data_IF_623110982958
#
_entry.id   IF_623110982958
#
_cell.length_a   1.000
_cell.length_b   1.000
_cell.length_c   1.000
_cell.angle_alpha   90.00
_cell.angle_beta   90.00
_cell.angle_gamma   90.00
#
_symmetry.space_group_name_H-M   'P 1'
#
loop_
_entity.id
_entity.type
_entity.pdbx_description
1 polymer ?
#
# COMPACT_ATOMS: atom_id res chain seq x y z
N UNK A 1 -4.74 2.41 -16.28
CA UNK A 1 -4.40 3.89 -15.31
C UNK A 1 -5.42 4.74 -15.71
N UNK A 2 -5.53 4.90 -14.28
CA UNK A 2 -6.47 6.26 -14.11
C UNK A 2 -6.00 7.29 -14.48
N UNK A 3 -6.65 8.72 -15.40
CA UNK A 3 -5.95 9.46 -15.32
C UNK A 3 -5.49 10.52 -14.48
N UNK A 4 -4.84 11.48 -14.51
CA UNK A 4 -4.53 13.03 -13.72
C UNK A 4 -5.52 13.84 -14.35
N UNK A 5 -6.23 14.28 -12.85
CA UNK A 5 -7.48 15.49 -13.20
C UNK A 5 -8.57 15.48 -13.29
N UNK A 6 -8.74 14.18 -13.39
CA UNK A 6 -10.29 13.75 -13.17
C UNK A 6 -11.15 13.94 -12.48
N UNK A 7 -10.69 14.97 -11.03
CA UNK A 7 -10.90 15.06 -9.70
C UNK A 7 -11.89 16.40 -10.08
N UNK A 8 -11.30 16.90 -10.86
CA UNK A 8 -11.78 18.42 -11.68
C UNK A 8 -12.39 18.89 -12.29
N UNK A 9 -12.91 17.60 -12.84
CA UNK A 9 -13.83 17.44 -13.73
C UNK A 9 -15.28 16.74 -13.40
N UNK A 10 -15.36 15.90 -12.14
CA UNK A 10 -15.44 15.01 -11.31
C UNK A 10 -15.90 15.24 -9.72
N UNK A 11 -15.67 16.79 -9.06
CA UNK A 11 -15.90 16.86 -7.86
C UNK A 11 -16.70 16.23 -6.90
N UNK A 12 -18.16 15.97 -7.12
CA UNK A 12 -18.73 15.33 -6.50
C UNK A 12 -19.10 13.73 -7.12
N UNK A 13 -18.50 12.95 -7.24
CA UNK A 13 -18.00 11.59 -7.82
C UNK A 13 -17.77 10.81 -6.06
N UNK A 14 -18.81 10.12 -5.81
CA UNK A 14 -19.38 8.97 -4.44
C UNK A 14 -19.36 7.57 -4.88
N UNK A 15 -19.35 7.53 -6.33
CA UNK A 15 -19.42 5.80 -6.48
C UNK A 15 -18.67 5.84 -7.82
N UNK A 16 -17.41 4.71 -7.96
CA UNK A 16 -16.84 4.12 -8.72
C UNK A 16 -16.80 3.11 -8.91
N UNK A 17 -17.06 2.80 -10.13
CA UNK A 17 -17.42 0.80 -10.29
C UNK A 17 -16.82 0.52 -12.17
N UNK A 18 -15.28 -0.21 -11.32
CA UNK A 18 -14.38 -0.31 -12.55
C UNK A 18 -14.33 -1.75 -12.61
N UNK A 19 -15.52 -2.42 -12.30
CA UNK A 19 -15.81 -3.98 -12.75
C UNK A 19 -15.18 -4.52 -14.25
N UNK A 20 -14.22 -5.82 -14.22
CA UNK A 20 -14.03 -5.97 -15.16
C UNK A 20 -12.99 -4.81 -16.06
N UNK A 21 -12.10 -4.68 -15.57
CA UNK A 21 -11.30 -3.85 -16.32
C UNK A 21 -9.44 -4.14 -16.25
N UNK A 22 -8.76 -3.68 -16.95
CA UNK A 22 -7.29 -3.82 -17.29
C UNK A 22 -6.46 -3.49 -16.07
N UNK A 23 -7.33 -2.93 -15.13
CA UNK A 23 -6.08 -2.55 -13.85
C UNK A 23 -5.20 -3.39 -13.09
N UNK A 24 -4.25 -3.41 -13.19
CA UNK A 24 -2.73 -4.21 -12.77
C UNK A 24 -1.83 -3.80 -11.74
N UNK A 25 -1.36 -2.62 -11.59
CA UNK A 25 -0.91 -2.04 -10.51
C UNK A 25 -1.06 -1.05 -9.57
N UNK A 26 -1.03 -1.49 -8.48
CA UNK A 26 -1.36 -0.82 -7.26
C UNK A 26 -1.46 0.38 -7.32
N UNK A 27 -0.12 1.05 -7.96
CA UNK A 27 0.22 2.81 -7.80
C UNK A 27 -0.72 3.47 -9.37
N UNK A 28 -1.69 2.51 -9.59
CA UNK A 28 -2.83 3.09 -10.98
C UNK A 28 -3.70 3.82 -10.18
N UNK A 29 -3.92 3.33 -8.63
CA UNK A 29 -5.19 3.57 -7.93
C UNK A 29 -4.79 4.95 -7.59
N UNK A 30 -3.53 5.07 -6.87
CA UNK A 30 -2.95 6.75 -6.23
C UNK A 30 -3.82 8.17 -6.88
N UNK A 31 -3.64 8.16 -8.08
CA UNK A 31 -4.95 9.38 -8.68
C UNK A 31 -6.32 9.46 -8.09
N UNK A 32 -6.75 8.31 -7.61
CA UNK A 32 -8.10 8.14 -6.93
C UNK A 32 -8.57 9.05 -6.02
N UNK A 33 -7.06 9.24 -4.95
CA UNK A 33 -6.47 9.86 -3.68
C UNK A 33 -7.19 10.97 -3.96
N UNK A 34 -7.13 11.94 -4.76
CA UNK A 34 -7.49 13.19 -4.77
C UNK A 34 -9.21 13.61 -5.22
N UNK A 35 -10.07 12.29 -4.86
CA UNK A 35 -11.21 12.51 -4.89
C UNK A 35 -11.69 12.47 -3.67
N UNK A 36 -12.12 13.85 -3.36
CA UNK A 36 -12.16 14.09 -1.81
C UNK A 36 -13.90 12.95 -1.17
N UNK A 37 -14.68 13.36 -2.23
CA UNK A 37 -16.00 12.22 -2.06
C UNK A 37 -16.21 10.98 -2.36
N UNK A 38 -15.49 10.40 -2.82
CA UNK A 38 -15.21 8.84 -3.32
C UNK A 38 -15.39 8.28 -2.19
N UNK A 39 -16.62 7.20 -1.91
CA UNK A 39 -16.95 6.47 -1.05
C UNK A 39 -16.90 4.92 -0.89
N UNK A 40 -17.25 4.81 -2.14
CA UNK A 40 -17.53 3.11 -2.76
C UNK A 40 -16.68 2.96 -4.08
N UNK A 41 -16.07 1.71 -4.32
CA UNK A 41 -14.88 1.84 -5.06
C UNK A 41 -15.51 0.03 -5.40
N UNK A 42 -15.19 -0.28 -6.52
CA UNK A 42 -15.27 -1.64 -7.05
C UNK A 42 -14.34 -1.84 -7.99
N UNK A 43 -12.96 -2.72 -7.78
CA UNK A 43 -12.57 -3.40 -8.54
C UNK A 43 -12.31 -4.91 -9.26
N UNK A 44 -13.32 -5.41 -8.99
CA UNK A 44 -13.88 -6.82 -9.20
C UNK A 44 -13.34 -7.08 -10.78
N UNK A 45 -12.85 -8.10 -11.19
CA UNK A 45 -12.19 -8.68 -12.48
C UNK A 45 -11.37 -7.76 -12.88
N UNK A 46 -10.38 -7.13 -11.93
CA UNK A 46 -9.20 -6.54 -12.11
C UNK A 46 -7.93 -7.27 -11.99
N UNK A 47 -6.97 -7.90 -12.76
CA UNK A 47 -5.71 -8.18 -11.76
C UNK A 47 -4.82 -7.70 -10.51
N UNK A 48 -5.27 -6.48 -10.77
CA UNK A 48 -4.46 -5.81 -9.07
C UNK A 48 -5.35 -6.68 -7.74
N UNK A 49 -6.53 -7.39 -8.36
CA UNK A 49 -7.48 -7.58 -7.15
C UNK A 49 -6.32 -8.75 -6.14
N UNK A 50 -5.28 -9.49 -6.87
CA UNK A 50 -4.99 -10.26 -6.96
C UNK A 50 -3.18 -10.06 -6.55
N UNK A 51 -2.94 -8.64 -6.51
CA UNK A 51 -1.52 -8.47 -5.44
C UNK A 51 -2.08 -8.51 -3.93
N UNK A 52 -0.72 -9.09 -3.37
CA UNK A 52 -0.61 -8.93 -1.92
C UNK A 52 -1.02 -7.76 -1.43
N UNK A 53 -1.52 -7.79 -0.08
CA UNK A 53 -2.39 -6.67 0.22
C UNK A 53 -3.03 -5.83 -0.43
N UNK A 54 -3.52 -6.10 -1.36
CA UNK A 54 -4.54 -4.89 -2.07
C UNK A 54 -5.45 -4.32 -1.39
N UNK A 55 -6.44 -5.36 -0.49
CA UNK A 55 -7.50 -4.24 0.17
C UNK A 55 -6.47 -3.46 1.29
N UNK A 56 -5.37 -3.68 1.82
CA UNK A 56 -5.23 -3.09 3.02
C UNK A 56 -4.05 -1.43 2.31
N UNK A 57 -3.56 -1.80 1.17
CA UNK A 57 -2.97 -0.42 0.19
C UNK A 57 -4.04 0.21 -0.03
N UNK A 58 -5.52 0.21 -0.63
CA UNK A 58 -6.72 0.62 -0.93
C UNK A 58 -7.26 1.11 0.09
N UNK A 59 -7.18 0.86 1.34
CA UNK A 59 -8.03 1.21 2.92
C UNK A 59 -6.62 2.43 2.77
N UNK A 60 -5.29 2.06 2.91
CA UNK A 60 -4.40 2.76 3.70
C UNK A 60 -4.03 4.48 2.35
N UNK A 61 -4.30 4.48 1.34
CA UNK A 61 -3.88 5.25 0.09
C UNK A 61 -5.16 6.74 -0.22
N UNK A 62 -6.54 5.68 0.04
CA UNK A 62 -8.14 5.95 -0.31
C UNK A 62 -8.21 6.01 1.37
N UNK A 63 -8.75 6.69 2.41
CA UNK A 63 -9.29 6.59 3.66
C UNK A 63 -10.78 7.01 3.51
N UNK A 64 -10.69 7.64 2.49
CA UNK A 64 -12.56 8.31 2.29
C UNK A 64 -13.02 6.73 1.84
N UNK A 65 -12.90 5.70 0.99
CA UNK A 65 -13.11 4.59 1.14
C UNK A 65 -14.33 4.22 2.19
N UNK A 66 -15.17 4.11 1.66
CA UNK A 66 -16.07 2.89 3.16
C UNK A 66 -16.80 2.01 2.33
N UNK A 67 -16.45 1.73 1.18
CA UNK A 67 -16.98 0.23 0.79
C UNK A 67 -16.42 0.07 -0.25
N UNK A 68 -15.70 -1.04 -0.45
CA UNK A 68 -14.60 -1.56 -1.45
C UNK A 68 -14.86 -3.04 -1.55
N UNK A 69 -15.20 -3.24 -3.43
CA UNK A 69 -15.87 -4.11 -4.14
C UNK A 69 -16.90 -5.06 -3.31
N UNK A 70 -17.80 -4.05 -2.43
CA UNK A 70 -19.04 -4.92 -1.99
C UNK A 70 -19.08 -4.81 -0.86
N UNK A 71 -17.76 -4.55 0.16
CA UNK A 71 -17.65 -4.98 1.07
C UNK A 71 -17.50 -3.41 1.88
N UNK A 72 -18.16 -3.36 2.96
CA UNK A 72 -17.89 -2.53 3.96
C UNK A 72 -17.31 -2.48 4.74
N UNK A 73 -16.19 -1.65 4.66
CA UNK A 73 -14.39 -1.10 5.79
C UNK A 73 -15.18 -1.12 6.95
N UNK A 74 -14.83 -1.90 8.06
CA UNK A 74 -15.22 -1.54 9.04
C UNK A 74 -13.94 -0.84 9.86
N UNK A 75 -14.28 0.59 10.50
CA UNK A 75 -12.60 0.77 10.65
C UNK A 75 -11.57 0.77 11.99
N UNK A 76 -12.83 -0.10 12.73
CA UNK A 76 -11.90 -0.92 13.96
C UNK A 76 -11.01 -2.42 13.22
N UNK A 77 -11.63 -2.73 12.01
CA UNK A 77 -10.37 -4.00 11.17
C UNK A 77 -10.08 -3.04 9.66
N UNK A 78 -9.93 -2.01 9.90
CA UNK A 78 -8.68 -1.25 9.23
C UNK A 78 -7.91 -1.14 9.79
N UNK A 79 -8.07 -0.45 11.10
CA UNK A 79 -6.50 -0.39 11.92
C UNK A 79 -6.55 -2.10 12.44
N UNK A 80 -7.35 -2.94 12.65
CA UNK A 80 -7.06 -4.08 13.08
C UNK A 80 -6.26 -4.98 11.86
N UNK A 81 -6.88 -5.03 11.08
CA UNK A 81 -6.44 -5.76 9.75
C UNK A 81 -5.29 -5.36 9.01
N UNK A 82 -4.77 -4.11 9.69
CA UNK A 82 -3.33 -3.67 9.33
C UNK A 82 -2.57 -4.40 10.92
N UNK A 83 -2.68 -5.86 10.49
CA UNK A 83 -1.52 -6.93 11.04
C UNK A 83 -0.71 -6.60 10.38
N UNK A 84 0.37 -5.72 10.87
CA UNK A 84 1.25 -4.88 12.60
C UNK A 84 1.33 -3.70 12.48
N UNK A 85 1.17 -3.29 13.12
CA UNK A 85 1.94 -1.88 13.51
C UNK A 85 3.44 -1.50 12.40
N UNK A 86 3.75 -2.95 12.52
CA UNK A 86 5.36 -2.97 11.39
C UNK A 86 5.32 -2.79 10.37
N UNK A 87 4.19 -3.65 9.89
CA UNK A 87 4.13 -3.94 8.48
C UNK A 87 3.60 -2.05 7.75
N UNK A 88 2.85 -1.65 8.66
CA UNK A 88 2.34 0.04 8.83
C UNK A 88 3.73 0.65 8.53
N UNK A 89 4.77 0.55 9.33
CA UNK A 89 5.85 1.25 9.31
C UNK A 89 7.20 0.66 8.37
N UNK A 90 6.53 -0.51 8.21
CA UNK A 90 7.24 -0.84 6.58
C UNK A 90 6.75 -0.23 5.90
N UNK A 91 5.38 -0.50 5.60
CA UNK A 91 4.81 0.36 3.85
C UNK A 91 5.14 2.22 4.52
N UNK A 92 4.91 2.45 5.33
CA UNK A 92 5.97 4.02 5.85
C UNK A 92 7.28 4.14 4.92
N UNK A 93 8.06 3.36 5.75
CA UNK A 93 9.50 3.65 5.34
C UNK A 93 10.03 3.20 3.64
N UNK A 94 9.16 2.48 3.25
CA UNK A 94 9.50 1.78 1.96
C UNK A 94 8.74 3.25 0.87
N UNK A 95 7.79 4.05 1.36
CA UNK A 95 7.31 5.03 0.84
C UNK A 95 8.23 6.38 1.12
N UNK A 96 9.14 6.06 2.15
CA UNK A 96 9.98 7.40 2.44
C UNK A 96 11.71 6.96 1.91
N UNK A 97 11.85 5.48 1.69
CA UNK A 97 13.17 5.41 1.29
C UNK A 97 12.77 5.20 -0.45
N UNK A 98 12.13 5.85 -0.68
CA UNK A 98 11.51 5.73 -2.52
C UNK A 98 11.21 4.29 -2.93
N UNK A 99 11.43 3.09 -2.32
CA UNK A 99 11.57 1.76 -2.84
C UNK A 99 9.79 1.43 -3.15
N UNK A 100 9.29 1.81 -3.95
CA UNK A 100 7.49 0.86 -4.59
C UNK A 100 8.03 -0.42 -4.72
N UNK A 101 7.45 -1.49 -4.29
CA UNK A 101 7.23 -2.56 -5.13
C UNK A 101 6.37 -2.43 -6.24
N UNK A 102 6.92 -2.84 -7.80
CA UNK A 102 6.13 -2.27 -8.59
C UNK A 102 6.85 -0.90 -9.34
N UNK A 103 7.87 -0.72 -9.05
CA UNK A 103 8.47 0.61 -9.44
C UNK A 103 9.54 -0.05 -10.53
N UNK A 104 9.16 -0.76 -11.45
CA UNK A 104 9.99 -0.81 -12.90
C UNK A 104 11.00 0.46 -13.06
N UNK A 105 12.37 0.26 -13.33
CA UNK A 105 13.61 1.04 -13.14
C UNK A 105 13.73 1.68 -14.37
N UNK A 106 13.19 3.16 -14.61
CA UNK A 106 14.21 3.82 -15.75
C UNK A 106 14.45 5.17 -15.13
N UNK A 107 15.85 5.51 -15.41
CA UNK A 107 16.16 6.75 -15.48
C UNK A 107 16.77 7.09 -14.00
N UNK A 108 17.99 7.55 -13.39
CA UNK A 108 19.36 7.61 -14.16
C UNK A 108 20.32 8.47 -13.08
N UNK A 109 21.54 7.66 -13.02
CA UNK A 109 22.37 8.33 -12.04
C UNK A 109 22.42 7.93 -10.85
N UNK A 110 23.35 7.16 -10.60
CA UNK A 110 23.98 6.41 -9.36
C UNK A 110 24.71 7.50 -8.94
N UNK A 111 24.71 8.05 -7.41
CA UNK A 111 25.57 8.20 -6.22
C UNK A 111 24.63 8.36 -5.22
N UNK A 112 25.04 7.53 -4.13
CA UNK A 112 24.52 7.89 -2.61
C UNK A 112 25.92 6.80 -1.70
N UNK A 113 26.68 6.96 -1.12
CA UNK A 113 26.94 5.87 0.00
C UNK A 113 26.00 6.45 1.07
N UNK A 114 25.78 5.60 1.82
CA UNK A 114 26.26 5.47 3.35
C UNK A 114 25.55 4.34 4.09
N UNK A 115 25.89 3.69 4.82
CA UNK A 115 26.66 3.24 6.09
C UNK A 115 26.53 1.92 6.47
N UNK A 116 27.46 1.34 6.68
CA UNK A 116 27.49 0.34 7.69
C UNK A 116 27.37 0.10 9.14
N UNK A 117 26.32 -0.45 9.58
CA UNK A 117 25.98 -0.33 11.06
C UNK A 117 26.17 -1.45 11.91
N UNK A 118 26.96 -1.70 12.78
CA UNK A 118 27.51 -3.29 13.20
C UNK A 118 26.15 -3.67 14.57
N UNK A 119 26.00 -5.06 14.03
CA UNK A 119 25.15 -5.81 15.18
C UNK A 119 25.88 -6.42 15.51
N UNK A 120 26.34 -6.54 17.20
CA UNK A 120 27.25 -6.67 17.94
C UNK A 120 26.79 -8.91 18.04
N UNK A 121 27.25 -9.49 18.03
CA UNK A 121 27.05 -11.24 18.91
C UNK A 121 26.85 -11.24 19.53
N UNK A 122 26.18 -11.31 20.58
CA UNK A 122 26.30 -11.42 22.06
C UNK A 122 25.66 -12.93 22.29
N UNK A 123 27.07 -13.81 22.66
CA UNK A 123 26.67 -15.01 22.93
C UNK A 123 26.09 -15.61 23.83
N UNK A 124 25.21 -16.43 23.65
CA UNK A 124 24.49 -17.46 25.18
C UNK A 124 25.48 -17.91 25.81
N UNK A 125 25.26 -17.53 26.97
CA UNK A 125 25.67 -18.82 28.19
C UNK A 125 24.65 -20.05 27.63
N UNK A 126 25.47 -21.21 27.55
CA UNK A 126 24.80 -22.68 27.61
C UNK A 126 26.17 -22.93 29.17
N UNK A 127 25.62 -23.21 30.40
CA UNK A 127 26.30 -23.89 31.37
C UNK A 127 25.92 -25.61 31.02
N UNK A 128 27.32 -25.92 31.09
CA UNK A 128 27.39 -27.57 30.80
C UNK A 128 28.47 -27.87 32.19
N UNK A 129 27.29 -28.18 32.90
CA UNK A 129 28.04 -29.30 34.24
C UNK A 129 28.40 -30.41 33.83
N UNK A 130 29.73 -30.82 34.05
CA UNK A 130 30.60 -32.01 33.14
C UNK A 130 31.57 -32.97 33.61
N UNK A 131 31.14 -33.57 35.04
CA UNK A 131 32.12 -34.06 36.27
C UNK A 131 33.79 -33.85 36.38
#
# INVERSE_FOLDING_TARGET
>A
RIGEGLEQMLPNLKELILTNNSIMELGDLDNLSTFKNLTYLSLLRNPVINKRHYRLYVVFRLPQIRVLDFQKIRQKNAIANATTLAEVERLKGLLQSGQIPGKDRTLGNEVFISEEADDEEMEEEMVANGS
#
